data_IF_187635213786
#
_entry.id   IF_187635213786
#
_cell.length_a   1.000
_cell.length_b   1.000
_cell.length_c   1.000
_cell.angle_alpha   90.00
_cell.angle_beta   90.00
_cell.angle_gamma   90.00
#
_symmetry.space_group_name_H-M   'P 1'
#
loop_
_entity.id
_entity.type
_entity.pdbx_description
1 polymer ?
#
# COMPACT_ATOMS: atom_id res chain seq x y z
N UNK A 1 -6.59 -11.75 -16.21
CA UNK A 1 -6.47 -10.79 -15.10
C UNK A 1 -7.20 -9.56 -15.19
N UNK A 2 -7.39 -9.17 -13.65
CA UNK A 2 -8.83 -8.24 -13.29
C UNK A 2 -7.68 -6.97 -13.07
N UNK A 3 -8.03 -5.53 -13.65
CA UNK A 3 -7.34 -4.34 -13.70
C UNK A 3 -8.48 -3.62 -12.97
N UNK A 4 -7.87 -3.18 -12.12
CA UNK A 4 -8.70 -1.79 -11.25
C UNK A 4 -8.02 -0.87 -11.10
N UNK A 5 -8.50 0.63 -11.87
CA UNK A 5 -7.72 1.50 -11.86
C UNK A 5 -8.35 2.40 -11.00
N UNK A 6 -8.21 2.75 -9.48
CA UNK A 6 -8.60 3.69 -8.90
C UNK A 6 -9.11 5.54 -9.43
N UNK A 7 -8.02 5.42 -10.31
CA UNK A 7 -8.05 6.74 -11.22
C UNK A 7 -9.61 7.04 -12.10
N UNK A 8 -10.20 6.26 -12.03
CA UNK A 8 -11.12 5.86 -13.13
C UNK A 8 -12.62 7.09 -12.40
N UNK A 9 -12.49 6.92 -11.21
CA UNK A 9 -13.62 7.58 -10.18
C UNK A 9 -13.06 8.65 -9.61
N UNK A 10 -14.14 9.54 -9.65
CA UNK A 10 -13.87 10.45 -8.38
C UNK A 10 -13.90 10.49 -7.11
N UNK A 11 -12.14 10.67 -6.79
CA UNK A 11 -12.08 10.47 -4.93
C UNK A 11 -11.15 10.99 -4.59
N UNK A 12 -10.92 10.89 -3.23
CA UNK A 12 -9.97 11.42 -2.66
C UNK A 12 -8.13 11.22 -3.24
N UNK A 13 -8.06 10.47 -3.84
CA UNK A 13 -7.08 10.08 -4.04
C UNK A 13 -6.55 10.95 -5.42
N UNK A 14 -7.56 11.84 -5.77
CA UNK A 14 -7.08 12.67 -7.24
C UNK A 14 -6.31 14.08 -6.44
N UNK A 15 -6.54 14.22 -5.57
CA UNK A 15 -5.58 14.76 -4.22
C UNK A 15 -4.68 14.66 -4.01
N UNK A 16 -4.10 13.65 -3.80
CA UNK A 16 -2.95 12.77 -3.24
C UNK A 16 -2.03 12.80 -4.70
N UNK A 17 -2.72 12.70 -5.73
CA UNK A 17 -1.80 12.04 -6.60
C UNK A 17 -1.82 13.65 -7.46
N UNK A 18 -2.45 14.59 -7.66
CA UNK A 18 -1.85 16.13 -8.23
C UNK A 18 -1.20 16.56 -7.30
N UNK A 19 -0.75 16.37 -5.78
CA UNK A 19 0.25 17.04 -4.76
C UNK A 19 1.37 16.27 -5.29
N UNK A 20 1.28 15.27 -5.48
CA UNK A 20 2.88 14.34 -5.76
C UNK A 20 3.31 14.81 -7.20
N UNK A 21 2.72 15.27 -8.11
CA UNK A 21 2.93 15.19 -9.34
C UNK A 21 3.30 16.91 -9.65
N UNK A 22 2.82 17.59 -8.43
CA UNK A 22 2.70 19.20 -8.73
C UNK A 22 4.23 19.34 -8.11
N UNK A 23 4.89 19.98 -9.26
CA UNK A 23 6.10 21.08 -9.63
C UNK A 23 6.98 21.50 -7.64
N UNK A 24 5.82 22.11 -7.16
CA UNK A 24 6.18 22.92 -5.91
C UNK A 24 6.15 21.60 -4.93
N UNK A 25 4.92 21.07 -4.31
CA UNK A 25 4.52 19.74 -3.49
C UNK A 25 5.18 18.81 -3.74
N UNK A 26 5.87 18.52 -4.80
CA UNK A 26 6.92 17.20 -4.59
C UNK A 26 7.98 17.38 -4.13
N UNK A 27 8.10 18.60 -3.71
CA UNK A 27 9.85 19.40 -3.21
C UNK A 27 9.34 19.24 -1.74
N UNK A 28 8.47 19.08 -1.09
CA UNK A 28 8.02 18.92 0.34
C UNK A 28 8.39 16.95 0.77
N UNK A 29 9.70 16.76 0.85
CA UNK A 29 9.76 15.06 1.00
C UNK A 29 8.90 14.46 2.05
N UNK A 30 8.14 15.29 3.18
CA UNK A 30 7.21 14.85 4.10
C UNK A 30 6.02 14.65 3.36
N UNK A 31 5.38 15.28 3.14
CA UNK A 31 4.47 15.91 2.15
C UNK A 31 4.25 14.37 1.08
N UNK A 32 5.37 14.21 0.39
CA UNK A 32 5.37 13.60 -0.45
C UNK A 32 5.23 11.95 -0.25
N UNK A 33 5.95 11.49 0.59
CA UNK A 33 5.96 10.52 1.71
C UNK A 33 4.69 9.76 2.00
N UNK A 34 4.36 10.93 2.62
CA UNK A 34 3.07 10.88 3.23
C UNK A 34 1.81 10.52 2.26
N UNK A 35 1.36 10.88 1.30
CA UNK A 35 0.84 10.74 0.11
C UNK A 35 1.07 8.97 -0.40
N UNK A 36 2.18 9.13 -0.80
CA UNK A 36 2.31 7.65 -1.13
C UNK A 36 1.60 7.11 -0.18
N UNK A 37 2.05 7.07 1.12
CA UNK A 37 1.82 6.32 2.12
C UNK A 37 0.06 6.09 2.09
N UNK A 38 -0.61 6.82 2.21
CA UNK A 38 -2.19 7.43 1.74
C UNK A 38 -2.81 6.50 0.92
N UNK A 39 -1.92 6.77 -0.69
CA UNK A 39 -2.60 5.69 -1.49
C UNK A 39 -2.25 4.25 -1.42
N UNK A 40 -1.22 3.99 -0.47
CA UNK A 40 -1.22 2.26 -0.21
C UNK A 40 -2.31 2.26 0.66
N UNK A 41 -2.45 3.07 1.78
CA UNK A 41 -3.71 2.23 2.29
C UNK A 41 -5.02 2.26 1.50
N UNK A 42 -5.19 2.89 1.01
CA UNK A 42 -6.35 3.06 0.01
C UNK A 42 -6.74 2.31 -1.26
N UNK A 43 -5.19 1.96 -1.58
CA UNK A 43 -5.41 0.37 -2.38
C UNK A 43 -5.73 -0.79 -1.90
N UNK A 44 -4.60 -0.86 -0.74
CA UNK A 44 -4.83 -2.03 0.45
C UNK A 44 -6.30 -2.26 0.99
N UNK A 45 -7.49 -0.84 0.97
CA UNK A 45 -8.51 -0.94 1.47
C UNK A 45 -9.63 -1.35 -0.12
N UNK A 46 -9.02 -1.20 -1.09
CA UNK A 46 -9.53 -2.05 -1.97
C UNK A 46 -9.35 -3.30 -2.70
N UNK A 47 -8.07 -3.56 -1.99
CA UNK A 47 -7.96 -5.22 -2.42
C UNK A 47 -8.42 -5.89 -1.31
N UNK A 48 -8.44 -5.56 -0.61
CA UNK A 48 -9.53 -5.97 0.83
C UNK A 48 -10.97 -6.65 0.39
N UNK A 49 -11.71 -5.76 -0.48
CA UNK A 49 -13.13 -6.01 -0.91
C UNK A 49 -13.11 -7.65 -1.63
N UNK A 50 -11.80 -7.90 -2.02
CA UNK A 50 -11.32 -8.77 -2.85
C UNK A 50 -10.97 -10.81 -2.67
N UNK A 51 -10.59 -10.38 -1.07
CA UNK A 51 -10.41 -11.67 -0.49
C UNK A 51 -11.21 -12.46 0.02
N UNK A 52 -10.74 -13.43 0.41
CA UNK A 52 -12.24 -14.42 1.15
C UNK A 52 -12.54 -14.06 2.78
N UNK A 53 -13.96 -13.95 3.20
CA UNK A 53 -14.55 -13.86 4.06
C UNK A 53 -15.10 -14.76 4.69
N UNK A 54 -15.29 -14.66 6.15
CA UNK A 54 -15.43 -16.18 6.70
C UNK A 54 -16.90 -15.36 7.95
N UNK A 55 -17.37 -16.16 8.13
CA UNK A 55 -18.90 -15.27 8.78
C UNK A 55 -17.76 -16.02 10.32
N UNK A 56 -17.94 -14.84 11.91
CA UNK A 56 -17.34 -16.05 13.09
C UNK A 56 -18.25 -15.05 13.75
N UNK A 57 -18.19 -15.73 15.05
CA UNK A 57 -19.07 -15.17 16.10
C UNK A 57 -18.10 -14.01 17.12
N UNK A 58 -18.55 -12.87 17.33
CA UNK A 58 -17.73 -12.38 18.23
C UNK A 58 -18.70 -11.84 19.31
N UNK A 59 -17.91 -11.76 20.85
CA UNK A 59 -18.66 -11.71 22.15
C UNK A 59 -18.61 -9.94 21.84
N UNK A 60 -19.92 -9.66 22.11
CA UNK A 60 -19.76 -7.95 22.41
C UNK A 60 -19.80 -7.77 23.97
N UNK A 61 -20.30 -6.57 24.69
CA UNK A 61 -20.85 -6.06 25.59
C UNK A 61 -22.64 -6.14 25.79
N UNK A 62 -22.82 -6.29 24.52
CA UNK A 62 -24.60 -6.20 24.35
C UNK A 62 -24.89 -7.69 23.59
N UNK A 63 -23.89 -8.80 23.89
CA UNK A 63 -24.15 -10.19 23.60
C UNK A 63 -23.61 -10.71 22.18
N UNK A 64 -23.74 -11.80 21.52
CA UNK A 64 -23.03 -12.66 20.51
C UNK A 64 -23.40 -11.63 18.97
N UNK A 65 -22.25 -11.44 18.48
CA UNK A 65 -22.84 -10.70 17.06
C UNK A 65 -21.88 -11.48 15.84
N UNK A 66 -22.89 -11.79 14.77
CA UNK A 66 -22.04 -12.47 13.47
C UNK A 66 -21.23 -11.26 12.56
N UNK A 67 -20.17 -11.47 12.53
CA UNK A 67 -18.94 -11.07 11.62
C UNK A 67 -18.76 -11.62 10.31
N UNK A 68 -18.18 -10.99 9.39
CA UNK A 68 -17.49 -11.47 8.13
C UNK A 68 -16.07 -10.98 8.66
N UNK A 69 -14.97 -11.63 8.68
CA UNK A 69 -13.52 -11.79 8.84
C UNK A 69 -12.77 -12.32 7.73
N UNK A 70 -12.28 -11.44 7.01
CA UNK A 70 -11.54 -11.70 6.11
C UNK A 70 -10.40 -12.81 6.68
N UNK A 71 -10.02 -13.57 5.55
CA UNK A 71 -9.40 -15.28 6.12
C UNK A 71 -7.85 -15.29 5.20
N UNK A 72 -7.50 -14.56 4.06
CA UNK A 72 -6.50 -14.76 3.39
C UNK A 72 -5.56 -14.25 4.26
N UNK A 73 -3.95 -15.26 4.25
CA UNK A 73 -2.82 -14.95 4.75
C UNK A 73 -2.28 -13.56 3.99
N UNK A 74 -2.11 -12.96 4.11
CA UNK A 74 -1.11 -11.83 3.55
C UNK A 74 0.11 -11.71 3.53
N UNK A 75 0.71 -11.40 2.62
CA UNK A 75 2.77 -10.95 2.79
C UNK A 75 2.41 -9.80 1.76
N UNK A 76 3.05 -8.43 2.15
CA UNK A 76 3.46 -7.90 1.74
C UNK A 76 4.53 -7.93 1.51
N UNK A 77 5.10 -7.77 -0.27
CA UNK A 77 6.21 -7.55 -0.63
C UNK A 77 6.93 -6.48 -1.32
N UNK A 78 8.00 -6.17 -1.06
CA UNK A 78 8.24 -4.51 -1.05
C UNK A 78 9.56 -4.06 -1.78
N UNK A 79 10.07 -4.24 -2.72
CA UNK A 79 11.62 -3.35 -2.83
C UNK A 79 12.13 -2.44 -2.35
N UNK A 80 13.13 -2.37 -1.83
CA UNK A 80 13.87 -1.63 -0.73
C UNK A 80 14.75 -0.91 -1.41
N UNK A 81 14.21 0.46 -1.27
CA UNK A 81 13.70 0.75 -0.04
C UNK A 81 12.89 1.80 -0.27
N UNK A 82 12.90 2.37 -2.01
CA UNK A 82 11.71 3.58 -2.58
C UNK A 82 10.32 2.96 -2.16
N UNK A 83 10.45 1.92 -2.18
CA UNK A 83 8.80 1.24 -1.74
C UNK A 83 8.66 1.15 -0.25
N UNK A 84 8.97 1.76 0.76
CA UNK A 84 8.93 1.20 1.88
C UNK A 84 7.43 2.39 2.33
N UNK A 85 7.56 3.42 1.78
CA UNK A 85 6.33 4.26 2.52
C UNK A 85 4.94 3.37 1.53
N UNK A 86 5.07 3.20 0.86
CA UNK A 86 3.70 2.51 0.19
C UNK A 86 3.44 1.14 0.79
N UNK A 87 4.86 0.37 1.24
CA UNK A 87 4.85 -0.98 2.11
C UNK A 87 3.79 -0.80 3.41
N UNK A 88 4.55 0.88 4.00
CA UNK A 88 3.75 1.33 5.48
C UNK A 88 2.46 1.42 5.70
N UNK A 89 1.45 2.07 4.29
CA UNK A 89 0.58 2.45 3.90
C UNK A 89 -0.25 1.17 3.87
N UNK A 90 0.02 -0.33 3.41
CA UNK A 90 -0.37 -1.76 3.05
C UNK A 90 -0.18 -2.22 4.19
N UNK A 91 1.07 -2.20 4.99
CA UNK A 91 0.73 -2.41 6.65
C UNK A 91 -0.26 -1.92 8.06
N UNK A 92 -0.49 -0.99 7.39
CA UNK A 92 -1.52 -0.48 8.18
C UNK A 92 -3.06 -0.80 7.72
N UNK A 93 -3.29 -1.03 6.88
CA UNK A 93 -4.64 -1.92 6.62
C UNK A 93 -4.43 -3.58 7.05
N UNK A 94 -3.22 -4.00 6.67
CA UNK A 94 -3.31 -5.46 6.91
C UNK A 94 -2.15 -5.72 7.83
N UNK A 95 -2.63 -5.29 8.93
CA UNK A 95 -1.61 -5.41 10.19
C UNK A 95 -0.83 -6.51 10.64
N UNK A 96 -2.04 -7.67 10.57
CA UNK A 96 -1.15 -9.01 10.55
C UNK A 96 -0.67 -9.34 9.60
N UNK A 97 0.10 -8.93 8.18
CA UNK A 97 0.93 -9.73 7.28
C UNK A 97 1.91 -10.01 7.60
N UNK A 98 2.07 -11.15 6.94
CA UNK A 98 3.84 -10.51 6.73
C UNK A 98 4.58 -10.19 5.93
N UNK A 99 5.58 -10.20 6.00
CA UNK A 99 6.38 -8.96 5.44
C UNK A 99 7.94 -10.02 4.69
N UNK A 100 8.53 -8.99 3.25
CA UNK A 100 9.26 -9.25 2.81
C UNK A 100 9.73 -8.70 1.56
N UNK A 101 11.25 -8.53 2.29
CA UNK A 101 11.88 -7.42 1.82
C UNK A 101 13.26 -7.86 0.22
N UNK A 102 13.00 -6.78 -0.72
CA UNK A 102 13.69 -7.22 -1.83
C UNK A 102 15.12 -5.73 -1.59
N UNK A 103 15.83 -6.55 -1.77
CA UNK A 103 17.05 -5.16 -2.04
C UNK A 103 17.33 -4.81 -3.62
N UNK A 104 17.10 -3.72 -3.93
CA UNK A 104 17.98 -3.67 -5.36
C UNK A 104 18.59 -2.21 -5.03
N UNK A 105 19.57 -1.91 -6.02
CA UNK A 105 20.44 -0.88 -6.05
C UNK A 105 21.49 -0.82 -7.24
N UNK A 106 21.61 0.62 -7.51
CA UNK A 106 22.13 0.72 -8.76
C UNK A 106 23.74 0.37 -8.31
N UNK A 107 24.56 -0.41 -9.35
CA UNK A 107 26.37 -0.44 -8.74
C UNK A 107 26.58 0.30 -10.11
N UNK A 108 27.75 0.88 -10.23
CA UNK A 108 28.65 1.56 -10.89
C UNK A 108 29.84 1.07 -11.32
N UNK A 109 29.98 0.37 -12.49
CA UNK A 109 31.57 -0.52 -12.90
C UNK A 109 32.43 0.61 -13.47
N UNK A 110 31.82 1.56 -13.69
CA UNK A 110 32.68 2.35 -14.03
C UNK A 110 32.01 3.91 -14.11
N UNK A 111 32.96 5.15 -14.38
CA UNK A 111 32.25 6.66 -14.21
C UNK A 111 30.62 6.70 -15.65
N UNK A 112 30.39 5.59 -16.38
CA UNK A 112 29.69 5.87 -17.47
C UNK A 112 28.55 4.41 -16.98
N UNK A 113 28.64 3.58 -16.66
CA UNK A 113 27.75 2.45 -16.62
C UNK A 113 27.40 2.32 -15.28
N UNK A 114 26.13 1.72 -15.36
CA UNK A 114 25.26 1.58 -13.95
C UNK A 114 24.43 0.44 -14.60
N UNK A 115 24.87 -1.03 -13.49
CA UNK A 115 23.89 -2.01 -13.08
C UNK A 115 22.68 -2.43 -11.54
N UNK A 116 22.06 -2.59 -12.10
CA UNK A 116 21.07 -2.55 -10.84
C UNK A 116 21.45 -4.28 -10.74
N UNK A 117 21.72 -3.96 -9.02
CA UNK A 117 22.32 -5.43 -8.55
C UNK A 117 20.83 -6.05 -7.47
#
# INVERSE_FOLDING_TARGET
>A
MKINNLSEHNCIINRYLAEMRDCDYQKNRLLFRNNIKRIGEYEAFEISKTLNYENRDVTTPLGVAQVNFPTDEIVIGTIFRAGLPFHEGFLNIFDHSGNAFVSAYREYTNKEHTEIG
#
